data_IF_609277817493
#
_entry.id   IF_609277817493
#
_cell.length_a   1.000
_cell.length_b   1.000
_cell.length_c   1.000
_cell.angle_alpha   90.00
_cell.angle_beta   90.00
_cell.angle_gamma   90.00
#
_symmetry.space_group_name_H-M   'P 1'
#
loop_
_entity.id
_entity.type
_entity.pdbx_description
1 polymer ?
#
# COMPACT_ATOMS: atom_id res chain seq x y z
N UNK A 1 22.98 -6.86 -2.77
CA UNK A 1 21.84 -6.35 -2.05
C UNK A 1 21.49 -5.93 -0.86
N UNK A 2 20.76 -4.60 -0.99
CA UNK A 2 20.84 -3.83 0.64
C UNK A 2 20.26 -4.74 1.93
N UNK A 3 20.33 -6.08 2.18
CA UNK A 3 20.03 -6.98 3.33
C UNK A 3 18.50 -6.10 3.60
N UNK A 4 17.93 -5.64 3.22
CA UNK A 4 16.14 -5.46 4.05
C UNK A 4 15.70 -6.59 4.31
N UNK A 5 15.76 -7.67 3.67
CA UNK A 5 15.15 -8.80 3.84
C UNK A 5 13.75 -8.82 3.62
N UNK A 6 13.14 -7.75 2.81
CA UNK A 6 12.09 -7.45 2.67
C UNK A 6 10.83 -8.20 2.28
N UNK A 7 11.61 -9.38 1.05
CA UNK A 7 10.51 -10.19 0.32
C UNK A 7 9.42 -9.18 -0.77
N UNK A 8 10.01 -8.42 -1.46
CA UNK A 8 9.58 -7.58 -2.27
C UNK A 8 9.92 -7.79 -3.79
N UNK A 9 10.98 -8.27 -3.72
CA UNK A 9 10.98 -9.48 -5.17
C UNK A 9 10.68 -10.80 -5.42
N UNK A 10 9.94 -11.41 -4.22
CA UNK A 10 9.07 -12.65 -4.56
C UNK A 10 10.18 -13.76 -3.54
N UNK A 11 11.52 -13.22 -3.29
CA UNK A 11 11.88 -14.79 -2.40
C UNK A 11 11.77 -14.43 -1.01
N UNK A 12 12.58 -15.24 -0.34
CA UNK A 12 12.55 -15.60 1.01
C UNK A 12 13.83 -14.58 1.58
N UNK A 13 13.82 -13.52 1.67
CA UNK A 13 14.74 -12.40 1.48
C UNK A 13 15.87 -12.01 0.82
N UNK A 14 17.23 -11.48 0.99
CA UNK A 14 18.33 -10.77 -0.22
C UNK A 14 19.30 -12.39 -0.61
N UNK A 15 19.30 -13.22 1.00
CA UNK A 15 19.75 -14.38 0.44
C UNK A 15 19.48 -15.60 -0.49
N UNK A 16 17.68 -15.35 -0.40
CA UNK A 16 17.48 -16.53 -1.46
C UNK A 16 16.97 -16.14 -2.71
N UNK A 17 16.88 -14.22 -2.56
CA UNK A 17 16.95 -13.45 -4.28
C UNK A 17 18.49 -14.29 -4.80
N UNK A 18 20.02 -13.72 -3.84
CA UNK A 18 20.80 -14.06 -4.23
C UNK A 18 21.41 -15.56 -4.79
N UNK A 19 20.64 -15.91 -4.29
CA UNK A 19 21.09 -17.59 -4.91
C UNK A 19 19.73 -17.92 -6.34
N UNK A 20 18.74 -17.51 -6.17
CA UNK A 20 17.69 -17.43 -7.39
C UNK A 20 18.73 -16.91 -8.71
N UNK A 21 20.11 -15.82 -8.48
CA UNK A 21 20.27 -15.16 -9.51
C UNK A 21 21.66 -15.73 -10.55
N UNK A 22 21.96 -17.29 -9.50
CA UNK A 22 22.45 -18.16 -10.06
C UNK A 22 21.98 -19.08 -11.21
N UNK A 23 20.91 -19.07 -11.20
CA UNK A 23 20.01 -19.66 -11.42
C UNK A 23 19.81 -18.70 -13.36
N UNK A 24 19.52 -19.86 -14.48
CA UNK A 24 19.68 -19.06 -15.68
C UNK A 24 17.64 -18.73 -16.07
N UNK A 25 17.46 -16.92 -16.33
CA UNK A 25 16.44 -16.85 -16.51
C UNK A 25 16.04 -15.75 -15.02
N UNK A 26 16.68 -15.67 -13.78
CA UNK A 26 15.95 -14.77 -13.44
C UNK A 26 16.49 -13.63 -12.98
N UNK A 27 15.45 -12.69 -13.66
CA UNK A 27 15.54 -10.75 -13.78
C UNK A 27 16.74 -10.33 -12.20
N UNK A 28 17.01 -9.48 -13.16
CA UNK A 28 18.27 -8.73 -12.37
C UNK A 28 17.26 -7.41 -11.22
N UNK A 29 16.36 -6.89 -11.93
CA UNK A 29 15.40 -6.11 -11.68
C UNK A 29 14.77 -6.65 -10.44
N UNK A 30 14.28 -7.05 -9.70
CA UNK A 30 13.43 -7.44 -8.93
C UNK A 30 13.82 -7.03 -7.47
N UNK A 31 14.70 -6.45 -7.04
CA UNK A 31 14.96 -5.33 -6.10
C UNK A 31 14.46 -4.19 -5.98
N UNK A 32 13.47 -3.75 -5.52
CA UNK A 32 13.04 -3.04 -5.49
C UNK A 32 13.71 -1.68 -4.50
N UNK A 33 13.97 -2.10 -3.31
CA UNK A 33 14.42 -1.24 -2.04
C UNK A 33 16.02 -1.05 -3.29
N UNK A 34 16.46 -1.63 -3.48
CA UNK A 34 18.38 -1.04 -4.34
C UNK A 34 17.65 -0.88 -6.09
N UNK A 35 16.56 -0.48 -6.61
CA UNK A 35 16.43 0.20 -7.43
C UNK A 35 17.18 0.03 -8.79
N UNK A 36 17.54 0.73 -9.64
CA UNK A 36 18.48 0.27 -10.66
C UNK A 36 20.16 0.60 -10.38
N UNK A 37 20.37 0.87 -9.13
CA UNK A 37 21.85 1.28 -9.13
C UNK A 37 21.65 -0.41 -8.42
N UNK A 38 21.53 -1.31 -7.65
CA UNK A 38 22.13 -2.44 -7.47
C UNK A 38 21.28 -3.79 -8.71
N UNK A 39 20.45 -2.73 -9.70
CA UNK A 39 20.31 -3.86 -10.64
C UNK A 39 21.46 -3.95 -11.64
N UNK A 40 21.90 -2.45 -12.22
CA UNK A 40 22.84 -2.44 -12.80
C UNK A 40 23.92 -3.09 -12.12
N UNK A 41 24.28 -3.35 -11.07
CA UNK A 41 25.73 -3.88 -10.02
C UNK A 41 24.96 -5.61 -10.13
N UNK A 42 24.17 -5.84 -10.17
CA UNK A 42 24.04 -7.75 -10.45
C UNK A 42 24.06 -7.38 -11.87
N UNK A 43 23.47 -7.15 -12.96
CA UNK A 43 24.13 -7.27 -14.19
C UNK A 43 25.11 -7.35 -14.74
N UNK A 44 26.06 -6.44 -14.57
CA UNK A 44 27.57 -6.31 -14.52
C UNK A 44 28.30 -7.44 -13.68
N UNK A 45 27.68 -8.27 -12.67
CA UNK A 45 28.31 -9.26 -11.84
C UNK A 45 27.86 -10.78 -12.96
N UNK A 46 27.04 -10.60 -13.30
CA UNK A 46 26.86 -11.81 -14.18
C UNK A 46 26.58 -11.49 -15.47
N UNK A 47 26.96 -10.76 -16.51
CA UNK A 47 27.63 -10.25 -17.86
C UNK A 47 26.28 -10.55 -18.52
N UNK A 48 25.06 -10.00 -17.85
CA UNK A 48 23.81 -9.02 -18.77
C UNK A 48 23.70 -8.15 -18.84
N UNK A 49 22.53 -7.51 -20.02
CA UNK A 49 22.14 -6.74 -19.69
C UNK A 49 21.48 -6.21 -18.75
N UNK A 50 21.57 -4.32 -18.17
CA UNK A 50 20.48 -4.44 -16.92
C UNK A 50 19.31 -4.13 -17.50
N UNK A 51 17.98 -4.15 -17.05
CA UNK A 51 16.91 -4.08 -17.67
C UNK A 51 16.52 -2.86 -15.88
N UNK A 52 15.69 -2.16 -16.50
CA UNK A 52 15.15 -0.59 -15.43
C UNK A 52 14.43 -1.41 -14.34
N UNK A 53 14.46 -0.39 -13.65
CA UNK A 53 13.69 -1.02 -11.85
C UNK A 53 12.09 -0.40 -12.43
N UNK A 54 11.34 -0.86 -11.93
CA UNK A 54 10.23 0.00 -11.71
C UNK A 54 10.19 0.75 -10.43
N UNK A 55 10.69 2.18 -10.30
CA UNK A 55 9.96 2.35 -8.49
C UNK A 55 8.76 2.05 -8.14
N UNK A 56 8.36 1.53 -6.98
CA UNK A 56 6.93 1.88 -6.33
C UNK A 56 7.34 2.40 -5.13
N UNK A 57 6.06 2.58 -4.31
CA UNK A 57 5.71 3.65 -3.35
C UNK A 57 4.09 3.00 -2.54
N UNK A 58 4.69 2.87 -1.45
CA UNK A 58 3.02 2.67 -0.49
C UNK A 58 2.52 3.55 -0.81
N UNK A 59 0.72 3.39 -1.08
CA UNK A 59 -0.22 4.22 -0.43
C UNK A 59 -1.52 3.81 0.19
N UNK A 60 -1.95 4.69 1.20
CA UNK A 60 -2.81 3.78 2.25
C UNK A 60 -4.28 4.63 1.59
N UNK A 61 -4.69 3.26 1.41
CA UNK A 61 -6.33 3.56 0.49
C UNK A 61 -7.16 3.34 1.59
N UNK A 62 -7.24 4.89 2.50
CA UNK A 62 -8.11 5.90 3.74
C UNK A 62 -8.00 7.20 3.90
N UNK A 63 -8.93 7.97 3.45
CA UNK A 63 -9.11 9.34 3.69
C UNK A 63 -9.71 9.69 4.76
N UNK A 64 -10.46 8.20 5.44
CA UNK A 64 -11.14 8.57 7.11
C UNK A 64 -10.48 9.39 8.25
N UNK A 65 -9.83 10.65 8.06
CA UNK A 65 -9.39 11.51 9.16
C UNK A 65 -10.22 11.24 10.53
N UNK A 66 -9.72 12.03 11.21
CA UNK A 66 -10.82 12.06 12.80
C UNK A 66 -12.02 13.17 12.50
N UNK A 67 -11.34 14.03 11.45
CA UNK A 67 -13.09 14.81 11.19
C UNK A 67 -13.85 14.06 9.90
N UNK A 68 -13.76 13.05 8.77
CA UNK A 68 -14.12 12.45 7.97
C UNK A 68 -15.39 11.34 8.44
N UNK A 69 -14.46 10.85 9.59
CA UNK A 69 -15.32 9.56 11.05
C UNK A 69 -15.37 9.87 11.94
N UNK A 70 -15.91 8.78 12.90
CA UNK A 70 -16.27 8.88 14.11
C UNK A 70 -15.37 7.62 14.94
N UNK A 71 -15.05 7.25 15.86
CA UNK A 71 -14.49 6.80 17.04
C UNK A 71 -16.30 6.10 17.59
N UNK A 72 -17.03 4.90 17.11
CA UNK A 72 -17.81 3.81 17.73
C UNK A 72 -17.61 3.71 19.45
N UNK A 73 -16.02 3.34 19.64
CA UNK A 73 -15.96 3.19 20.66
C UNK A 73 -14.28 3.09 21.46
N UNK A 74 -14.17 3.47 22.37
CA UNK A 74 -13.45 3.83 23.81
C UNK A 74 -12.16 2.77 23.84
N UNK A 75 -11.44 2.36 22.70
CA UNK A 75 -10.45 1.26 23.08
C UNK A 75 -8.78 1.70 24.04
N UNK A 76 -9.16 1.02 24.84
CA UNK A 76 -8.54 1.01 25.92
C UNK A 76 -7.61 -0.17 26.17
N UNK A 77 -6.74 -0.71 25.21
CA UNK A 77 -6.36 -2.16 25.42
C UNK A 77 -4.48 -1.75 24.64
N UNK A 78 -3.96 -2.25 24.24
CA UNK A 78 -2.69 -2.85 23.83
C UNK A 78 -2.76 -1.65 22.45
N UNK A 79 -1.96 -0.71 22.43
CA UNK A 79 -1.95 0.53 21.32
C UNK A 79 -1.52 0.19 19.99
N UNK A 80 -2.06 -0.91 19.26
CA UNK A 80 -1.49 -2.05 18.01
C UNK A 80 -2.76 -1.99 17.29
N UNK A 81 -2.93 -2.01 15.74
CA UNK A 81 -3.60 -1.99 15.19
C UNK A 81 -4.21 -3.57 15.03
N UNK A 82 -3.47 -4.37 15.19
CA UNK A 82 -3.68 -6.33 15.05
C UNK A 82 -4.31 -6.54 16.28
N UNK A 83 -4.31 -5.61 17.73
CA UNK A 83 -4.70 -5.85 19.19
C UNK A 83 -6.66 -5.10 18.56
N UNK A 84 -6.25 -4.33 18.20
CA UNK A 84 -7.53 -3.43 18.06
C UNK A 84 -8.62 -4.24 17.01
N UNK A 85 -7.80 -4.77 15.85
CA UNK A 85 -8.95 -5.20 15.13
C UNK A 85 -9.46 -6.68 15.78
N UNK A 86 -9.39 -7.31 16.92
CA UNK A 86 -9.73 -8.56 17.04
C UNK A 86 -11.09 -7.86 18.21
N UNK A 87 -10.67 -6.56 18.36
CA UNK A 87 -12.17 -5.98 19.22
C UNK A 87 -13.09 -5.62 17.85
N UNK A 88 -14.11 -6.25 17.69
CA UNK A 88 -15.39 -5.59 16.93
C UNK A 88 -14.39 -5.13 15.20
N UNK A 89 -13.47 -5.39 15.22
CA UNK A 89 -12.97 -4.46 13.91
C UNK A 89 -12.50 -3.44 13.85
N UNK A 90 -11.90 -3.14 15.35
CA UNK A 90 -11.64 -2.04 15.15
C UNK A 90 -12.01 -0.77 16.51
N UNK A 91 -11.86 0.38 16.78
CA UNK A 91 -12.83 1.55 17.31
C UNK A 91 -13.12 2.17 16.73
N UNK A 92 -12.97 2.38 15.33
CA UNK A 92 -13.57 3.51 14.20
C UNK A 92 -15.21 3.19 14.09
N UNK A 93 -15.67 4.06 13.21
CA UNK A 93 -17.21 3.80 12.91
C UNK A 93 -16.73 2.58 11.56
N UNK A 94 -15.66 3.29 10.62
CA UNK A 94 -16.16 2.16 9.09
C UNK A 94 -14.42 1.57 9.79
N UNK A 95 -15.15 0.34 9.63
CA UNK A 95 -14.64 -0.97 9.74
C UNK A 95 -13.56 -1.38 8.60
N UNK A 96 -13.28 -0.87 8.12
CA UNK A 96 -12.75 -0.90 6.90
C UNK A 96 -11.48 0.02 6.66
N UNK A 97 -11.84 1.20 7.28
CA UNK A 97 -10.30 1.94 7.82
C UNK A 97 -9.58 2.38 8.59
N UNK A 98 -8.56 3.10 8.23
CA UNK A 98 -7.58 2.94 8.89
C UNK A 98 -7.71 3.35 10.66
N UNK A 99 -7.19 2.27 11.59
CA UNK A 99 -7.55 1.88 12.94
C UNK A 99 -6.40 3.32 13.60
N UNK A 100 -5.51 4.11 13.11
CA UNK A 100 -4.73 4.53 14.08
C UNK A 100 -3.49 4.74 14.39
N UNK A 101 -3.25 3.35 14.82
CA UNK A 101 -2.43 3.02 16.17
C UNK A 101 -0.65 2.90 15.51
N UNK A 102 -0.60 2.95 14.19
CA UNK A 102 0.93 3.24 13.50
C UNK A 102 1.39 2.16 13.61
N UNK A 103 0.94 0.92 13.72
CA UNK A 103 1.57 -0.65 13.71
C UNK A 103 2.56 -0.33 11.92
N UNK A 104 2.36 0.06 10.97
CA UNK A 104 2.87 0.10 10.08
C UNK A 104 4.09 1.33 10.17
N UNK A 105 3.80 2.35 10.38
CA UNK A 105 4.93 3.13 11.34
C UNK A 105 6.13 2.94 11.57
N UNK A 106 5.67 1.87 12.54
CA UNK A 106 6.67 1.70 14.16
C UNK A 106 7.51 0.15 13.00
N UNK A 107 6.74 -0.14 11.87
CA UNK A 107 7.14 -1.35 10.74
C UNK A 107 8.79 -0.77 9.84
N UNK A 108 7.85 0.54 9.95
CA UNK A 108 8.53 0.81 8.27
C UNK A 108 10.17 1.08 8.75
N UNK A 109 11.18 0.26 7.98
CA UNK A 109 12.32 0.81 8.26
C UNK A 109 13.15 2.05 7.51
N UNK A 110 12.46 2.66 6.90
CA UNK A 110 12.59 4.00 6.69
C UNK A 110 12.19 5.51 7.06
N UNK A 111 11.17 4.81 8.40
CA UNK A 111 10.51 6.06 9.28
C UNK A 111 9.73 7.08 7.95
N UNK A 112 9.33 6.30 6.44
CA UNK A 112 8.53 6.99 5.66
C UNK A 112 7.17 6.98 6.01
N UNK A 113 6.30 6.82 7.24
CA UNK A 113 5.18 6.52 7.46
C UNK A 113 5.13 7.42 8.64
N UNK A 114 4.28 8.39 8.77
CA UNK A 114 3.46 8.95 9.71
C UNK A 114 2.14 8.88 10.14
N UNK A 115 1.82 9.40 11.21
CA UNK A 115 0.39 9.10 11.94
C UNK A 115 0.16 10.66 11.73
N UNK A 116 -1.41 10.87 10.91
CA UNK A 116 -1.27 12.57 10.63
C UNK A 116 -3.17 11.92 11.04
N UNK A 117 -3.74 13.30 11.18
CA UNK A 117 -5.26 13.18 11.64
C UNK A 117 -6.24 11.64 11.62
N UNK A 118 -5.43 10.70 12.83
CA UNK A 118 -6.19 9.48 12.94
C UNK A 118 -5.81 8.54 11.78
N UNK A 119 -4.60 8.57 10.89
CA UNK A 119 -4.73 7.63 9.73
C UNK A 119 -2.96 7.73 9.45
N UNK A 120 -2.91 6.62 8.81
CA UNK A 120 -1.32 6.79 8.63
C UNK A 120 -1.10 7.76 6.90
N UNK A 121 -0.03 8.60 6.95
CA UNK A 121 0.35 9.06 5.84
C UNK A 121 1.98 8.99 5.60
N UNK A 122 2.11 8.51 3.98
CA UNK A 122 3.27 7.85 3.41
C UNK A 122 3.92 9.21 3.11
N UNK A 123 5.29 9.37 3.14
CA UNK A 123 6.10 10.58 2.67
C UNK A 123 6.71 9.52 1.60
N UNK A 124 6.21 9.85 0.32
CA UNK A 124 6.90 9.40 -1.04
C UNK A 124 8.59 9.57 -1.04
N UNK A 125 8.96 10.42 -1.09
CA UNK A 125 10.43 10.86 -0.93
C UNK A 125 11.14 9.99 -0.49
N UNK A 126 10.79 9.54 0.76
CA UNK A 126 11.18 8.74 1.72
C UNK A 126 11.12 7.02 1.69
N UNK A 127 9.99 6.89 0.96
CA UNK A 127 9.35 5.35 0.50
C UNK A 127 10.39 5.05 -0.22
N UNK A 128 10.16 3.22 -0.09
CA UNK A 128 11.34 2.32 -1.10
C UNK A 128 10.45 1.18 -1.49
N UNK A 129 9.29 1.57 -1.61
CA UNK A 129 8.76 0.43 -2.50
C UNK A 129 8.31 -0.83 -1.23
N UNK A 130 8.97 -1.11 -0.17
CA UNK A 130 9.32 -2.68 0.03
C UNK A 130 8.46 -3.68 0.55
N UNK A 131 6.98 -2.66 0.64
CA UNK A 131 5.66 -3.69 1.32
C UNK A 131 5.78 -4.20 2.44
N UNK A 132 6.52 -3.70 3.29
CA UNK A 132 6.47 -3.71 5.03
C UNK A 132 5.40 -3.47 5.90
N UNK A 133 4.62 -2.32 5.27
CA UNK A 133 3.77 -1.86 6.25
C UNK A 133 2.22 -2.32 5.56
N UNK A 134 2.23 -2.75 3.94
CA UNK A 134 1.64 -3.61 4.06
C UNK A 134 0.89 -4.98 3.95
N UNK A 135 2.35 -5.65 4.53
CA UNK A 135 2.09 -6.75 4.94
C UNK A 135 1.76 -6.42 6.73
N UNK A 136 2.02 -5.47 7.35
CA UNK A 136 2.03 -5.46 8.68
C UNK A 136 0.37 -4.71 8.93
N UNK A 137 -0.34 -4.35 7.96
CA UNK A 137 -1.49 -3.63 7.99
C UNK A 137 -2.52 -4.80 8.40
N UNK A 138 -2.89 -4.86 9.30
CA UNK A 138 -4.13 -6.00 9.71
C UNK A 138 -5.58 -5.69 8.85
N UNK A 139 -5.69 -4.57 8.21
CA UNK A 139 -6.98 -3.84 7.11
C UNK A 139 -6.38 -3.93 5.76
N UNK A 140 -5.33 -4.53 5.33
CA UNK A 140 -4.82 -4.42 4.38
C UNK A 140 -5.01 -3.30 3.08
N UNK A 141 -4.83 -2.20 3.77
CA UNK A 141 -5.24 -0.95 3.06
C UNK A 141 -4.15 0.08 2.32
N UNK A 142 -3.25 -1.10 2.68
CA UNK A 142 -1.72 0.09 2.16
C UNK A 142 -1.59 -0.63 0.77
N UNK A 143 -1.50 -0.18 -0.43
CA UNK A 143 -0.77 -1.22 -1.56
C UNK A 143 0.26 -0.36 -2.21
N UNK A 144 1.33 -1.14 -2.92
CA UNK A 144 2.39 -0.91 -3.12
C UNK A 144 1.74 -0.46 -4.70
N UNK A 145 2.56 0.65 -5.43
CA UNK A 145 1.95 0.87 -6.24
C UNK A 145 3.07 1.71 -7.48
N UNK A 146 3.39 1.76 -8.67
CA UNK A 146 4.50 2.45 -9.35
C UNK A 146 4.99 3.75 -8.91
N UNK A 147 5.49 4.40 -8.64
CA UNK A 147 5.44 5.62 -8.57
C UNK A 147 5.31 6.94 -9.26
N UNK A 148 5.18 6.53 -10.62
CA UNK A 148 4.42 7.42 -11.53
C UNK A 148 2.66 7.69 -11.03
N UNK A 149 1.85 6.80 -10.46
CA UNK A 149 0.93 6.94 -10.15
C UNK A 149 0.15 8.45 -9.27
N UNK A 150 -0.77 9.18 -10.12
CA UNK A 150 -0.89 10.30 -9.68
C UNK A 150 -2.37 10.23 -8.92
N UNK A 151 -2.90 9.20 -9.49
CA UNK A 151 -4.21 9.54 -9.37
C UNK A 151 -4.88 7.97 -8.23
N UNK A 152 -5.14 8.10 -7.08
CA UNK A 152 -6.05 7.24 -6.14
C UNK A 152 -7.48 6.82 -5.70
N UNK A 153 -7.49 5.64 -5.13
CA UNK A 153 -8.82 5.66 -4.70
C UNK A 153 -8.47 5.97 -3.18
N UNK A 154 -8.66 6.78 -2.21
CA UNK A 154 -8.72 6.27 -0.88
C UNK A 154 -9.88 6.24 0.17
N UNK A 155 -10.09 4.82 -0.36
CA UNK A 155 -10.90 3.82 0.45
C UNK A 155 -10.77 2.27 0.42
N UNK A 156 -11.35 1.81 1.18
CA UNK A 156 -11.51 0.20 0.79
C UNK A 156 -12.15 -0.57 1.71
N UNK A 157 -13.83 0.65 1.74
CA UNK A 157 -15.14 0.07 1.98
C UNK A 157 -15.90 -0.36 0.94
N UNK A 158 -16.46 -1.56 1.53
CA UNK A 158 -17.42 -2.39 1.02
C UNK A 158 -18.92 -2.02 1.23
N UNK A 159 -19.11 -0.95 2.05
CA UNK A 159 -20.26 -0.45 2.86
C UNK A 159 -20.88 0.04 1.22
N UNK A 160 -22.10 -0.13 0.91
CA UNK A 160 -23.12 0.63 0.34
C UNK A 160 -23.37 2.09 0.64
N UNK A 161 -23.34 3.08 -0.49
CA UNK A 161 -23.20 4.50 -0.49
C UNK A 161 -23.63 5.24 0.85
N UNK A 162 -25.28 4.70 1.24
CA UNK A 162 -25.68 5.69 2.46
C UNK A 162 -25.06 5.57 3.33
N UNK A 163 -24.56 4.15 3.29
CA UNK A 163 -24.28 3.32 4.78
C UNK A 163 -22.87 4.47 4.87
N UNK A 164 -22.06 4.15 3.83
CA UNK A 164 -20.72 4.54 3.68
C UNK A 164 -20.93 6.10 4.22
N UNK A 165 -21.96 7.19 3.57
CA UNK A 165 -21.90 8.62 3.42
C UNK A 165 -22.13 8.96 5.23
N UNK A 166 -22.73 7.43 5.98
CA UNK A 166 -23.08 8.12 7.16
C UNK A 166 -21.95 7.55 8.58
N UNK A 167 -20.89 6.68 8.05
CA UNK A 167 -19.57 6.72 8.73
C UNK A 167 -18.56 6.89 8.10
N UNK A 168 -18.32 7.79 6.75
CA UNK A 168 -17.49 8.46 6.83
C UNK A 168 -17.89 9.53 5.40
N UNK A 169 -17.29 10.69 5.74
CA UNK A 169 -17.85 11.79 4.54
C UNK A 169 -16.90 11.59 3.61
N UNK A 170 -15.59 10.62 3.24
CA UNK A 170 -14.76 10.73 2.56
C UNK A 170 -14.73 9.65 1.73
N UNK A 171 -15.76 9.13 2.40
CA UNK A 171 -15.86 7.19 1.88
C UNK A 171 -16.10 7.12 -0.22
N UNK A 172 -15.40 5.96 -0.64
CA UNK A 172 -16.46 6.01 -2.01
C UNK A 172 -17.77 5.48 -1.45
N UNK A 173 -18.54 5.80 -2.69
CA UNK A 173 -20.06 5.65 -1.99
C UNK A 173 -20.31 4.59 -3.74
N UNK A 174 -19.68 4.32 -4.42
CA UNK A 174 -19.74 3.01 -5.48
C UNK A 174 -20.71 3.58 -6.52
N UNK A 175 -20.49 4.93 -6.97
CA UNK A 175 -21.83 5.71 -7.65
C UNK A 175 -21.21 5.72 -9.21
N UNK A 176 -20.44 5.29 -9.51
CA UNK A 176 -19.45 4.75 -10.77
C UNK A 176 -19.29 6.15 -11.72
N UNK A 177 -19.21 6.99 -11.42
CA UNK A 177 -18.74 8.15 -11.89
C UNK A 177 -17.47 8.18 -12.33
N UNK A 178 -17.02 7.65 -11.25
CA UNK A 178 -15.13 7.96 -12.03
C UNK A 178 -14.99 6.75 -13.42
N UNK A 179 -15.40 5.40 -13.22
CA UNK A 179 -15.62 4.23 -14.32
C UNK A 179 -16.27 5.02 -15.25
N UNK A 180 -17.15 5.68 -15.39
CA UNK A 180 -17.58 6.01 -16.69
C UNK A 180 -16.49 7.31 -17.37
N UNK A 181 -16.12 7.82 -16.54
CA UNK A 181 -15.32 9.07 -16.90
C UNK A 181 -14.00 8.69 -17.57
N UNK A 182 -13.19 7.26 -16.75
CA UNK A 182 -12.13 7.40 -17.41
C UNK A 182 -11.98 6.95 -18.73
N UNK A 183 -11.12 7.46 -19.47
CA UNK A 183 -11.05 7.40 -20.47
C UNK A 183 -10.24 5.94 -21.50
N UNK A 184 -9.36 5.94 -20.47
CA UNK A 184 -8.62 4.62 -20.18
C UNK A 184 -9.68 3.18 -19.98
N UNK A 185 -10.48 3.76 -19.51
CA UNK A 185 -11.22 1.87 -18.83
C UNK A 185 -10.63 1.39 -18.13
N UNK A 186 -10.01 2.23 -16.87
CA UNK A 186 -9.15 1.76 -15.90
C UNK A 186 -9.54 1.58 -14.62
N UNK A 187 -10.40 2.35 -14.28
CA UNK A 187 -12.04 2.34 -13.28
C UNK A 187 -12.77 1.34 -13.62
N UNK A 188 -12.25 0.51 -12.25
CA UNK A 188 -13.64 -0.22 -12.29
C UNK A 188 -14.55 -0.41 -10.85
N UNK A 189 -15.76 -0.35 -10.49
CA UNK A 189 -16.89 -0.39 -9.35
C UNK A 189 -17.46 -1.71 -9.38
N UNK A 190 -16.57 -2.37 -8.51
CA UNK A 190 -16.85 -3.69 -8.19
C UNK A 190 -17.28 -3.63 -6.28
N UNK A 191 -18.53 -4.15 -6.07
CA UNK A 191 -18.86 -4.20 -4.38
C UNK A 191 -18.84 -3.17 -3.62
N UNK A 192 -19.35 -2.12 -4.38
CA UNK A 192 -19.90 -0.52 -3.99
C UNK A 192 -18.04 0.40 -3.62
N UNK A 193 -17.23 -0.26 -4.55
CA UNK A 193 -15.73 0.22 -4.24
C UNK A 193 -14.91 0.56 -5.33
N UNK A 194 -15.08 1.35 -5.88
CA UNK A 194 -13.63 1.71 -7.23
C UNK A 194 -12.02 1.50 -6.74
N UNK A 195 -11.51 1.03 -7.82
CA UNK A 195 -10.35 0.27 -7.84
C UNK A 195 -9.98 0.57 -9.44
N UNK A 196 -8.47 1.07 -9.36
CA UNK A 196 -7.91 1.27 -10.76
C UNK A 196 -7.02 -0.08 -10.70
N UNK A 197 -7.11 -0.14 -12.38
CA UNK A 197 -5.89 -0.96 -12.98
C UNK A 197 -4.85 -0.44 -13.27
N UNK A 198 -3.80 -0.50 -12.68
CA UNK A 198 -2.66 0.66 -12.67
C UNK A 198 -1.70 0.26 -14.51
N UNK A 199 -1.54 -1.46 -14.62
CA UNK A 199 -1.47 -1.55 -16.10
C UNK A 199 -2.21 -0.82 -16.86
N UNK A 200 -3.10 -0.07 -16.94
CA UNK A 200 -4.41 0.62 -18.04
C UNK A 200 -3.77 2.17 -17.87
N UNK A 201 -4.11 2.55 -16.31
CA UNK A 201 -3.96 3.53 -16.23
C UNK A 201 -2.82 4.64 -16.34
N UNK A 202 -2.76 5.61 -17.17
CA UNK A 202 -2.03 6.58 -17.57
C UNK A 202 -1.99 7.74 -17.07
N UNK A 203 -2.83 8.65 -15.53
CA UNK A 203 -3.12 9.15 -15.37
C UNK A 203 -3.07 10.96 -15.82
#
# INVERSE_FOLDING_TARGET
>A
LPGANCGACGYTGCDGYAKALLEPGTKTNLCVPGADAVAAQIAALLGVAAEDVVEKIAVVQCAGTCEATSVKADYRGIPSCAAAKLFYGGNGSCIFGCMGFGDCARACPKGAISMQDGIACVDHTECIGCGICAQTCPQKIIEIVPDIIRTEVLCSSYHNGPYTKKVCSSGCIGCHKCEKTCPQGAITVDNFLARIDWDKCTC
#
